data_IF_252275825499
#
_entry.id   IF_252275825499
#
_cell.length_a   1.000
_cell.length_b   1.000
_cell.length_c   1.000
_cell.angle_alpha   90.00
_cell.angle_beta   90.00
_cell.angle_gamma   90.00
#
_symmetry.space_group_name_H-M   'P 1'
#
loop_
_entity.id
_entity.type
_entity.pdbx_description
1 polymer ?
#
# COMPACT_ATOMS: atom_id res chain seq x y z
N UNK A 1 -17.49 15.53 -26.73
CA UNK A 1 -17.78 14.43 -25.39
C UNK A 1 -18.12 15.18 -24.15
N UNK A 2 -17.62 16.50 -23.57
CA UNK A 2 -17.80 17.52 -22.72
C UNK A 2 -19.34 17.90 -22.49
N UNK A 3 -20.18 17.68 -23.54
CA UNK A 3 -21.52 18.38 -23.09
C UNK A 3 -22.45 17.30 -22.58
N UNK A 4 -22.07 16.49 -22.87
CA UNK A 4 -23.25 15.22 -21.92
C UNK A 4 -23.15 15.31 -20.62
N UNK A 5 -21.78 15.18 -19.97
CA UNK A 5 -21.41 15.68 -18.61
C UNK A 5 -22.07 16.70 -17.91
N UNK A 6 -22.53 17.34 -18.38
CA UNK A 6 -22.78 18.61 -17.85
C UNK A 6 -24.53 18.60 -17.92
N UNK A 7 -25.17 18.25 -18.58
CA UNK A 7 -27.03 17.82 -18.63
C UNK A 7 -27.39 16.73 -17.65
N UNK A 8 -26.38 15.65 -17.48
CA UNK A 8 -26.90 14.96 -16.13
C UNK A 8 -26.47 15.25 -15.14
N UNK A 9 -25.27 16.08 -14.54
CA UNK A 9 -25.07 16.85 -13.93
C UNK A 9 -26.12 17.42 -13.23
N UNK A 10 -26.66 18.52 -13.82
CA UNK A 10 -28.06 19.63 -13.68
C UNK A 10 -29.07 18.55 -13.53
N UNK A 11 -29.66 17.66 -14.12
CA UNK A 11 -30.51 16.78 -14.18
C UNK A 11 -30.65 15.96 -13.00
N UNK A 12 -29.32 15.60 -12.30
CA UNK A 12 -29.26 15.19 -10.99
C UNK A 12 -29.67 16.20 -10.12
N UNK A 13 -28.98 17.38 -9.83
CA UNK A 13 -29.13 18.08 -9.51
C UNK A 13 -30.60 19.02 -9.28
N UNK A 14 -30.91 18.75 -10.22
CA UNK A 14 -32.72 19.36 -10.35
C UNK A 14 -33.44 18.16 -9.64
N UNK A 15 -33.33 16.84 -9.39
CA UNK A 15 -34.07 16.14 -8.83
C UNK A 15 -33.73 15.79 -7.94
N UNK A 16 -32.86 16.31 -7.13
CA UNK A 16 -32.45 16.61 -5.90
C UNK A 16 -32.88 17.78 -5.18
N UNK A 17 -33.36 19.19 -5.50
CA UNK A 17 -34.01 19.98 -5.25
C UNK A 17 -35.38 19.66 -5.01
N UNK A 18 -35.95 19.21 -6.11
CA UNK A 18 -37.28 18.73 -5.69
C UNK A 18 -37.83 17.79 -4.79
N UNK A 19 -36.66 16.63 -4.22
CA UNK A 19 -36.98 15.66 -3.02
C UNK A 19 -36.62 16.75 -1.85
N UNK A 20 -36.43 17.76 -1.46
CA UNK A 20 -36.11 18.52 -0.29
C UNK A 20 -37.30 19.81 -0.29
N UNK A 21 -38.77 19.70 -0.89
CA UNK A 21 -39.73 20.50 -0.30
C UNK A 21 -40.49 20.05 0.83
N UNK A 22 -40.11 19.05 1.02
CA UNK A 22 -41.50 18.49 2.38
C UNK A 22 -40.28 18.32 3.27
N UNK A 23 -40.48 18.96 4.95
CA UNK A 23 -39.81 18.92 5.96
C UNK A 23 -39.19 17.94 6.51
N UNK A 24 -38.12 17.79 6.23
CA UNK A 24 -37.01 16.77 7.03
C UNK A 24 -37.20 16.61 8.46
N UNK A 25 -38.68 15.52 8.66
CA UNK A 25 -38.88 15.47 10.03
C UNK A 25 -37.92 13.96 10.23
N UNK A 26 -36.56 14.32 10.72
CA UNK A 26 -35.04 13.53 10.61
C UNK A 26 -35.42 12.91 12.14
N UNK A 27 -35.56 11.50 12.19
CA UNK A 27 -36.01 10.73 13.53
C UNK A 27 -34.81 10.04 13.57
N UNK A 28 -34.06 9.60 14.75
CA UNK A 28 -32.86 9.02 15.39
C UNK A 28 -32.95 8.22 14.35
N UNK A 29 -33.45 7.01 14.07
CA UNK A 29 -33.28 5.81 13.28
C UNK A 29 -33.78 6.32 11.55
N UNK A 30 -33.91 7.50 11.01
CA UNK A 30 -33.15 7.89 10.03
C UNK A 30 -31.78 8.82 9.74
N UNK A 31 -31.26 9.09 10.88
CA UNK A 31 -30.05 9.86 10.94
C UNK A 31 -28.97 8.48 10.91
N UNK A 32 -29.69 7.33 11.54
CA UNK A 32 -28.23 6.44 11.79
C UNK A 32 -28.23 5.34 9.95
N UNK A 33 -29.60 5.54 9.63
CA UNK A 33 -29.88 4.82 7.92
C UNK A 33 -28.55 6.03 6.98
N UNK A 34 -28.65 6.96 7.21
CA UNK A 34 -28.24 8.22 6.52
C UNK A 34 -26.75 8.22 6.43
N UNK A 35 -25.84 8.00 7.69
CA UNK A 35 -25.05 7.83 8.14
C UNK A 35 -24.35 6.80 7.81
N UNK A 36 -25.30 5.25 8.07
CA UNK A 36 -24.96 3.89 7.48
C UNK A 36 -24.92 4.33 5.72
N UNK A 37 -25.63 4.70 5.14
CA UNK A 37 -25.27 4.68 3.76
C UNK A 37 -24.02 5.57 2.95
N UNK A 38 -24.26 7.02 3.81
CA UNK A 38 -22.98 7.75 3.73
C UNK A 38 -21.66 7.16 3.77
N UNK A 39 -21.66 6.34 4.49
CA UNK A 39 -20.18 5.88 4.96
C UNK A 39 -19.81 5.33 3.94
N UNK A 40 -20.80 4.29 3.57
CA UNK A 40 -20.47 3.19 2.37
C UNK A 40 -20.22 3.69 1.28
N UNK A 41 -20.12 5.16 0.59
CA UNK A 41 -19.97 5.51 -0.54
C UNK A 41 -18.62 5.96 -0.62
N UNK A 42 -18.34 6.67 0.51
CA UNK A 42 -16.90 7.47 0.35
C UNK A 42 -15.51 6.50 0.70
N UNK A 43 -15.81 5.24 0.59
CA UNK A 43 -14.44 4.13 0.36
C UNK A 43 -13.94 4.04 -0.80
N UNK A 44 -14.75 4.04 -1.70
CA UNK A 44 -14.22 3.52 -3.22
C UNK A 44 -13.78 4.81 -4.27
N UNK A 45 -13.43 6.05 -3.63
CA UNK A 45 -12.19 7.11 -4.02
C UNK A 45 -11.56 7.37 -2.94
N UNK A 46 -11.00 6.79 -2.13
CA UNK A 46 -9.68 6.88 -1.41
C UNK A 46 -8.16 6.53 -1.89
N UNK A 47 -7.25 7.55 -2.72
CA UNK A 47 -6.43 7.08 -3.47
C UNK A 47 -5.29 6.62 -2.71
N UNK A 48 -5.69 5.97 -1.68
CA UNK A 48 -4.53 4.91 -1.24
C UNK A 48 -5.02 3.93 -1.02
N UNK A 49 -6.11 2.91 -2.14
CA UNK A 49 -6.57 2.00 -1.85
C UNK A 49 -6.35 0.98 -3.60
N UNK A 50 -5.77 2.20 -4.23
CA UNK A 50 -5.71 1.97 -5.72
C UNK A 50 -4.39 1.62 -5.85
N UNK A 51 -3.38 0.77 -5.28
CA UNK A 51 -2.42 0.33 -5.79
C UNK A 51 -2.02 0.58 -7.51
N UNK A 52 -1.96 1.55 -8.08
CA UNK A 52 -1.95 1.50 -9.85
C UNK A 52 -0.38 1.24 -9.59
N UNK A 53 0.39 -0.12 -10.30
CA UNK A 53 1.21 -0.73 -10.41
C UNK A 53 2.53 0.70 -10.62
N UNK A 54 2.77 0.96 -9.53
CA UNK A 54 4.18 1.77 -10.10
C UNK A 54 4.94 1.22 -10.62
N UNK A 55 5.21 1.71 -11.91
CA UNK A 55 6.36 1.38 -13.15
C UNK A 55 7.53 1.57 -12.70
N UNK A 56 7.66 1.40 -11.32
CA UNK A 56 8.98 0.98 -10.90
C UNK A 56 9.01 -0.54 -10.23
N UNK A 57 9.06 -1.35 -11.58
CA UNK A 57 9.66 -2.45 -10.45
C UNK A 57 10.42 -2.82 -9.33
N UNK A 58 9.96 -3.93 -8.51
CA UNK A 58 11.15 -4.22 -7.53
C UNK A 58 12.08 -4.65 -7.65
N UNK A 59 13.48 -3.78 -7.19
CA UNK A 59 14.39 -4.12 -7.92
C UNK A 59 14.95 -5.77 -7.11
N UNK A 60 15.04 -6.49 -7.89
CA UNK A 60 16.32 -7.43 -6.55
C UNK A 60 17.66 -7.28 -6.59
N UNK A 61 18.00 -6.73 -5.57
CA UNK A 61 19.08 -6.13 -5.25
C UNK A 61 20.23 -7.51 -4.25
N UNK A 62 19.33 -8.44 -4.48
CA UNK A 62 20.12 -10.08 -4.12
C UNK A 62 20.54 -11.02 -4.87
N UNK A 63 19.91 -10.68 -5.84
CA UNK A 63 19.79 -12.15 -6.25
C UNK A 63 21.51 -12.77 -7.39
N UNK A 64 22.44 -11.68 -6.89
CA UNK A 64 23.90 -11.91 -7.38
C UNK A 64 24.79 -11.40 -6.51
N UNK A 65 24.06 -11.36 -5.27
CA UNK A 65 25.05 -11.11 -4.36
C UNK A 65 25.78 -12.76 -4.00
N UNK A 66 26.62 -12.73 -3.01
CA UNK A 66 27.60 -14.01 -2.38
C UNK A 66 26.76 -13.81 -1.38
N UNK A 67 26.34 -15.23 -0.54
CA UNK A 67 25.48 -14.98 0.32
C UNK A 67 26.64 -15.68 1.40
N UNK A 68 27.10 -15.26 2.67
CA UNK A 68 27.69 -15.64 3.52
C UNK A 68 27.21 -15.75 4.93
N UNK A 69 27.38 -17.18 5.51
CA UNK A 69 26.39 -17.25 6.96
C UNK A 69 27.41 -17.09 8.23
N UNK A 70 27.03 -16.06 8.98
CA UNK A 70 28.08 -15.83 10.34
C UNK A 70 27.04 -15.71 11.11
N UNK A 71 27.63 -15.16 12.32
CA UNK A 71 26.64 -15.50 13.54
C UNK A 71 27.05 -13.75 14.30
N UNK A 72 26.28 -13.03 14.53
CA UNK A 72 25.53 -12.10 15.16
C UNK A 72 27.10 -11.75 16.37
N UNK A 73 28.22 -10.76 16.36
CA UNK A 73 28.96 -10.39 17.31
C UNK A 73 28.64 -9.12 18.32
N UNK A 74 27.82 -9.08 18.56
CA UNK A 74 27.21 -8.41 19.39
C UNK A 74 26.94 -8.73 20.67
N UNK A 75 26.16 -9.86 20.94
CA UNK A 75 25.79 -9.87 22.22
C UNK A 75 25.98 -11.87 22.11
N UNK A 76 25.86 -12.10 23.54
CA UNK A 76 26.18 -13.80 23.42
C UNK A 76 24.73 -14.48 23.54
N UNK A 77 23.86 -14.06 23.03
CA UNK A 77 22.75 -14.82 21.85
C UNK A 77 23.34 -15.48 20.76
N UNK A 78 24.16 -15.01 19.91
CA UNK A 78 24.33 -15.57 18.72
C UNK A 78 23.43 -15.89 17.85
N UNK A 79 22.95 -14.94 17.50
CA UNK A 79 22.16 -15.28 16.30
C UNK A 79 23.01 -15.31 15.35
N UNK A 80 21.74 -16.20 14.20
CA UNK A 80 22.20 -16.29 12.75
C UNK A 80 22.15 -15.30 11.86
N UNK A 81 23.11 -14.92 11.07
CA UNK A 81 22.93 -13.60 10.00
C UNK A 81 23.22 -14.40 8.39
N UNK A 82 22.88 -13.65 7.60
CA UNK A 82 22.74 -13.94 6.12
C UNK A 82 23.85 -12.62 5.52
N UNK A 83 24.86 -12.72 5.54
CA UNK A 83 25.45 -11.80 5.03
C UNK A 83 25.99 -11.73 3.21
N UNK A 84 25.30 -10.61 2.63
CA UNK A 84 25.49 -10.06 1.53
C UNK A 84 26.59 -9.40 0.41
N UNK A 85 27.49 -10.16 0.17
CA UNK A 85 28.91 -9.32 -0.20
C UNK A 85 28.81 -9.22 -2.05
N UNK A 86 28.68 -8.08 -2.08
CA UNK A 86 29.36 -7.75 -4.16
C UNK A 86 30.86 -8.60 -4.09
N UNK A 87 30.43 -9.00 -5.08
CA UNK A 87 31.53 -10.56 -5.89
C UNK A 87 30.64 -11.77 -5.90
N UNK A 88 31.46 -12.62 -6.86
CA UNK A 88 31.11 -14.02 -6.70
C UNK A 88 31.76 -14.62 -6.16
N UNK A 89 32.99 -14.18 -5.43
CA UNK A 89 34.24 -14.43 -4.79
C UNK A 89 34.95 -15.60 -6.08
N UNK A 90 35.50 -14.33 -6.74
CA UNK A 90 36.46 -14.50 -7.94
C UNK A 90 37.59 -14.10 -7.37
N UNK A 91 38.60 -14.28 -7.29
CA UNK A 91 40.20 -13.60 -7.00
C UNK A 91 40.09 -11.99 -7.63
N UNK A 92 39.73 -11.69 -8.87
CA UNK A 92 39.43 -10.26 -9.66
C UNK A 92 38.54 -9.54 -8.72
N UNK A 93 37.12 -10.14 -7.83
CA UNK A 93 36.73 -9.06 -7.37
C UNK A 93 36.90 -8.82 -5.66
N UNK A 94 36.76 -7.56 -5.39
CA UNK A 94 36.86 -7.33 -4.13
C UNK A 94 35.61 -7.46 -3.52
N UNK A 95 35.41 -8.29 -2.55
CA UNK A 95 34.31 -8.16 -1.87
C UNK A 95 33.91 -7.24 -0.79
N UNK A 96 32.59 -6.83 -0.96
CA UNK A 96 32.22 -5.57 -0.06
C UNK A 96 30.77 -6.22 0.41
N UNK A 97 30.65 -5.61 2.04
CA UNK A 97 29.12 -6.20 2.65
C UNK A 97 28.50 -5.04 1.57
N UNK A 98 27.24 -5.18 1.36
CA UNK A 98 26.33 -4.19 1.39
C UNK A 98 24.66 -4.51 1.81
N UNK A 99 24.23 -5.43 2.55
CA UNK A 99 23.11 -5.82 3.07
C UNK A 99 23.41 -7.01 4.04
N UNK A 100 22.88 -6.98 5.43
CA UNK A 100 22.79 -8.34 6.12
C UNK A 100 21.61 -8.42 6.61
N UNK A 101 21.05 -9.37 6.61
CA UNK A 101 19.91 -9.82 7.65
C UNK A 101 19.48 -11.15 8.33
N UNK A 102 18.73 -11.50 9.16
CA UNK A 102 18.60 -12.42 10.08
C UNK A 102 18.62 -13.94 9.53
N UNK A 103 19.03 -15.21 9.56
CA UNK A 103 18.83 -16.10 9.18
C UNK A 103 17.86 -16.91 9.86
N UNK A 104 17.02 -17.08 8.76
CA UNK A 104 15.50 -18.06 9.77
C UNK A 104 15.55 -19.66 9.90
N UNK A 105 16.89 -20.04 9.64
CA UNK A 105 17.15 -21.51 9.41
C UNK A 105 17.94 -21.49 10.84
N UNK A 106 18.22 -20.90 11.75
CA UNK A 106 18.85 -21.06 13.27
C UNK A 106 17.84 -20.90 14.33
N UNK A 107 17.86 -22.36 14.83
CA UNK A 107 16.78 -22.29 16.41
C UNK A 107 17.12 -21.75 16.97
#
# INVERSE_FOLDING_TARGET
>A
MYQFTCSLCCYFARSWNEKQANEMQINRRNFFKICAGGMAGTSLTLPGFTSLPAAGAIRDKLLRGRETRNNCTYCSVGCGMLIYSLGDGAKNATSSIYHIEGDLVQP
#
